data_IF_647120193292
#
_entry.id   IF_647120193292
#
_cell.length_a   1.000
_cell.length_b   1.000
_cell.length_c   1.000
_cell.angle_alpha   90.00
_cell.angle_beta   90.00
_cell.angle_gamma   90.00
#
_symmetry.space_group_name_H-M   'P 1'
#
loop_
_entity.id
_entity.type
_entity.pdbx_description
1 polymer ?
#
# COMPACT_ATOMS: atom_id res chain seq x y z
N UNK A 1 10.16 -0.26 8.92
CA UNK A 1 8.72 -0.08 8.51
C UNK A 1 8.16 1.16 9.29
N UNK A 2 8.19 0.65 10.89
CA UNK A 2 7.44 1.44 12.52
C UNK A 2 8.17 3.56 12.00
N UNK A 3 9.22 3.31 11.61
CA UNK A 3 9.64 4.89 11.43
C UNK A 3 9.62 5.35 10.59
N UNK A 4 9.42 4.78 9.65
CA UNK A 4 8.83 5.72 8.10
C UNK A 4 7.47 6.14 8.06
N UNK A 5 6.56 4.97 9.09
CA UNK A 5 5.16 5.19 9.23
C UNK A 5 4.96 6.81 10.00
N UNK A 6 5.83 6.52 10.95
CA UNK A 6 5.33 7.66 12.20
C UNK A 6 5.71 9.01 11.62
N UNK A 7 6.95 8.93 11.19
CA UNK A 7 7.29 10.33 10.05
C UNK A 7 6.16 10.86 8.76
N UNK A 8 5.91 9.73 8.29
CA UNK A 8 4.70 10.09 6.90
C UNK A 8 3.43 10.80 7.95
N UNK A 9 2.81 9.69 9.40
CA UNK A 9 1.41 10.22 9.23
C UNK A 9 1.66 11.65 10.01
N UNK A 10 3.12 11.81 10.53
CA UNK A 10 3.02 13.50 11.28
C UNK A 10 3.53 14.26 10.05
N UNK A 11 3.98 13.93 9.09
CA UNK A 11 3.93 15.16 7.71
C UNK A 11 3.05 15.23 7.16
N UNK A 12 2.14 14.19 7.08
CA UNK A 12 0.99 13.98 6.16
C UNK A 12 1.68 13.58 4.75
N UNK A 13 2.55 12.61 4.86
CA UNK A 13 3.09 12.50 3.57
C UNK A 13 2.85 10.84 2.92
N UNK A 14 2.37 11.12 1.38
CA UNK A 14 2.19 9.77 1.17
C UNK A 14 3.17 9.01 0.34
N UNK A 15 3.59 7.75 0.63
CA UNK A 15 4.32 7.04 0.66
C UNK A 15 3.90 5.11 0.21
N UNK A 16 4.58 4.50 -0.57
CA UNK A 16 4.81 3.51 -1.11
C UNK A 16 5.31 2.22 -0.49
N UNK A 17 5.00 1.09 0.10
CA UNK A 17 6.05 0.29 0.99
C UNK A 17 5.88 -1.15 0.01
N UNK A 18 7.02 -1.50 0.12
CA UNK A 18 7.35 -2.69 -0.72
C UNK A 18 7.48 -4.10 0.56
N UNK A 19 7.17 -4.71 0.18
CA UNK A 19 7.70 -6.28 1.17
C UNK A 19 8.00 -7.74 -0.23
N UNK A 20 8.75 -8.68 0.43
CA UNK A 20 8.99 -9.84 0.03
C UNK A 20 9.34 -10.85 0.99
N UNK A 21 8.68 -11.94 1.28
CA UNK A 21 8.39 -12.81 1.97
C UNK A 21 9.69 -13.33 2.12
N UNK A 22 10.31 -14.38 3.11
CA UNK A 22 11.62 -14.93 3.88
C UNK A 22 11.54 -15.66 2.62
N UNK A 23 10.79 -16.72 2.35
CA UNK A 23 10.69 -17.87 1.16
C UNK A 23 10.99 -17.42 -0.21
N UNK A 24 10.98 -15.88 -0.63
CA UNK A 24 11.15 -15.03 -1.79
C UNK A 24 9.87 -16.16 -2.50
N UNK A 25 8.71 -16.76 -2.69
CA UNK A 25 7.89 -16.74 -3.47
C UNK A 25 6.25 -16.02 -3.29
N UNK A 26 6.43 -14.65 -2.25
CA UNK A 26 5.35 -13.67 -2.11
C UNK A 26 5.70 -12.71 -1.92
N UNK A 27 5.22 -11.50 -2.04
CA UNK A 27 5.57 -10.13 -2.05
C UNK A 27 4.49 -8.79 -2.69
N UNK A 28 4.71 -7.87 -2.02
CA UNK A 28 3.64 -6.93 -1.81
C UNK A 28 3.71 -5.37 -2.28
N UNK A 29 3.10 -4.66 -2.76
CA UNK A 29 3.24 -3.15 -2.31
C UNK A 29 1.98 -2.61 -2.00
N UNK A 30 2.07 -1.11 -1.43
CA UNK A 30 1.31 -1.24 -0.60
C UNK A 30 1.45 0.25 -0.37
N UNK A 31 0.22 1.40 -1.19
CA UNK A 31 0.13 2.66 -1.13
C UNK A 31 -0.53 3.44 -0.33
N UNK A 32 0.31 4.04 0.72
CA UNK A 32 -0.06 4.48 2.22
C UNK A 32 -0.72 6.19 2.21
N UNK A 33 -1.77 6.12 1.92
CA UNK A 33 -2.09 8.45 2.47
C UNK A 33 -2.88 8.29 3.82
N UNK A 34 -1.99 9.08 4.35
CA UNK A 34 -2.26 8.91 5.36
C UNK A 34 -3.65 9.71 6.04
N UNK A 35 -4.60 8.71 6.84
CA UNK A 35 -6.27 9.71 7.05
C UNK A 35 -7.21 8.52 6.25
N UNK A 36 -6.92 8.66 4.52
CA UNK A 36 -7.52 7.75 3.44
C UNK A 36 -7.33 6.35 3.29
N UNK A 37 -5.93 5.57 3.50
CA UNK A 37 -6.24 4.16 3.54
C UNK A 37 -5.05 3.59 4.49
N UNK A 38 -5.24 2.61 4.97
CA UNK A 38 -4.23 1.87 6.03
C UNK A 38 -2.88 2.31 6.39
N UNK A 39 -2.41 3.09 7.64
CA UNK A 39 -0.91 3.56 7.71
C UNK A 39 -0.58 1.77 7.93
N UNK A 40 1.01 1.54 8.49
CA UNK A 40 1.26 0.50 8.70
C UNK A 40 1.00 -0.30 9.83
N UNK A 41 0.35 0.82 11.07
CA UNK A 41 0.35 0.44 12.38
C UNK A 41 -1.82 0.41 12.35
N UNK A 42 -2.09 0.39 11.66
CA UNK A 42 -3.16 0.25 11.30
C UNK A 42 -3.79 -1.60 11.54
N UNK A 43 -3.08 -2.02 10.87
CA UNK A 43 -3.00 -3.64 10.66
C UNK A 43 -1.55 -4.35 11.15
N UNK A 44 -1.18 -3.86 11.89
CA UNK A 44 0.73 -4.68 12.53
C UNK A 44 0.63 -5.88 12.20
N UNK A 45 1.65 -6.11 11.93
CA UNK A 45 1.76 -7.67 11.64
C UNK A 45 2.47 -8.12 13.76
N UNK A 46 2.01 -9.60 13.73
CA UNK A 46 2.02 -10.00 14.68
C UNK A 46 2.89 -9.96 16.05
N UNK A 47 3.80 -9.93 15.20
CA UNK A 47 5.55 -9.70 15.92
C UNK A 47 5.31 -8.17 16.48
N UNK A 48 5.05 -7.22 16.06
CA UNK A 48 5.07 -5.68 16.29
C UNK A 48 3.54 -5.67 17.51
N UNK A 49 2.62 -5.87 17.20
CA UNK A 49 1.68 -5.74 18.00
C UNK A 49 1.62 -6.50 19.46
N UNK A 50 2.54 -7.76 19.16
CA UNK A 50 3.02 -8.51 20.52
C UNK A 50 4.27 -7.67 21.56
N UNK A 51 5.05 -6.68 20.71
CA UNK A 51 6.01 -5.87 21.80
C UNK A 51 7.58 -7.12 21.51
N UNK A 52 6.98 -8.05 20.57
CA UNK A 52 8.47 -8.92 20.31
C UNK A 52 9.61 -8.13 19.67
N UNK A 53 10.25 -8.35 20.43
CA UNK A 53 12.01 -7.89 19.50
C UNK A 53 11.87 -8.73 18.17
N UNK A 54 11.41 -7.95 16.91
CA UNK A 54 12.21 -8.91 15.74
C UNK A 54 13.63 -9.64 15.34
N UNK A 55 14.67 -9.18 15.97
CA UNK A 55 15.83 -9.82 16.57
C UNK A 55 15.70 -11.28 17.35
N UNK A 56 14.82 -11.59 17.89
CA UNK A 56 14.14 -12.71 18.85
C UNK A 56 13.99 -13.81 17.41
N UNK A 57 13.82 -13.33 16.91
CA UNK A 57 12.83 -14.42 15.53
C UNK A 57 13.61 -14.72 14.22
N UNK A 58 15.18 -13.71 14.33
CA UNK A 58 15.88 -14.51 13.41
C UNK A 58 17.18 -15.48 13.92
N UNK A 59 16.92 -16.58 13.76
CA UNK A 59 17.95 -17.25 14.03
C UNK A 59 19.33 -16.87 13.46
N UNK A 60 20.61 -16.63 13.99
CA UNK A 60 21.79 -16.34 13.80
C UNK A 60 22.42 -17.70 12.80
N UNK A 61 22.77 -17.09 11.89
CA UNK A 61 23.63 -18.37 10.57
C UNK A 61 22.38 -18.71 9.43
N UNK A 62 21.34 -18.26 9.46
CA UNK A 62 20.22 -18.39 8.50
C UNK A 62 20.02 -17.21 7.91
N UNK A 63 19.93 -17.31 6.48
CA UNK A 63 19.54 -16.24 5.65
C UNK A 63 17.89 -16.18 5.17
N UNK A 64 17.43 -15.10 4.90
CA UNK A 64 15.86 -15.34 4.40
C UNK A 64 16.37 -15.56 2.57
N UNK A 65 15.65 -16.76 2.17
CA UNK A 65 15.27 -16.64 0.74
C UNK A 65 15.48 -15.62 -0.03
N UNK A 66 16.25 -15.25 -1.46
CA UNK A 66 16.22 -14.38 -1.86
C UNK A 66 16.31 -14.43 -3.30
N UNK A 67 15.13 -14.35 -4.20
CA UNK A 67 14.79 -15.01 -5.52
C UNK A 67 15.49 -13.35 -5.95
N UNK A 68 16.02 -13.00 -7.04
CA UNK A 68 15.97 -11.99 -8.17
C UNK A 68 14.81 -11.97 -8.77
N UNK A 69 14.31 -13.13 -9.18
CA UNK A 69 12.83 -12.45 -10.34
C UNK A 69 11.70 -11.98 -9.05
N UNK A 70 11.38 -12.61 -8.00
CA UNK A 70 10.27 -11.75 -7.36
C UNK A 70 10.98 -10.22 -6.84
N UNK A 71 12.22 -10.09 -6.26
CA UNK A 71 12.83 -8.95 -6.21
C UNK A 71 12.26 -7.75 -7.43
N UNK A 72 12.20 -8.74 -8.64
CA UNK A 72 12.32 -7.81 -9.87
C UNK A 72 11.05 -7.37 -10.73
N UNK A 73 10.20 -8.42 -10.05
CA UNK A 73 8.25 -8.09 -9.84
C UNK A 73 8.00 -7.05 -9.04
N UNK A 74 8.39 -7.14 -7.85
CA UNK A 74 8.11 -6.51 -6.92
C UNK A 74 8.39 -4.65 -6.70
N UNK A 75 9.85 -4.78 -7.65
CA UNK A 75 10.42 -3.38 -7.74
C UNK A 75 9.37 -2.69 -9.03
N UNK A 76 9.39 -4.02 -9.97
CA UNK A 76 8.57 -3.25 -11.02
C UNK A 76 6.98 -2.63 -10.90
N UNK A 77 6.76 -3.44 -9.97
CA UNK A 77 5.30 -3.17 -9.36
C UNK A 77 5.52 -1.78 -8.65
N UNK A 78 6.11 -1.73 -7.84
CA UNK A 78 6.06 -0.46 -6.98
C UNK A 78 6.74 0.83 -7.86
N UNK A 79 7.63 0.98 -9.32
CA UNK A 79 7.81 1.75 -9.64
C UNK A 79 6.84 2.08 -10.52
N UNK A 80 5.85 1.14 -11.22
CA UNK A 80 4.71 1.25 -12.20
C UNK A 80 3.75 2.35 -11.48
N UNK A 81 3.24 1.64 -10.32
CA UNK A 81 2.53 2.22 -9.48
C UNK A 81 2.77 3.93 -8.85
N UNK A 82 4.08 4.11 -8.71
CA UNK A 82 4.38 5.26 -8.46
C UNK A 82 4.32 6.19 -9.74
N UNK A 83 4.47 5.92 -11.05
CA UNK A 83 4.41 6.59 -12.38
C UNK A 83 3.25 6.42 -12.42
N UNK A 84 2.14 5.48 -12.48
CA UNK A 84 0.66 5.85 -12.33
C UNK A 84 0.39 6.68 -11.65
N UNK A 85 0.86 7.01 -10.57
CA UNK A 85 0.12 8.44 -9.24
C UNK A 85 1.03 9.60 -9.91
N UNK A 86 2.59 9.94 -10.03
CA UNK A 86 3.05 10.83 -10.61
C UNK A 86 2.45 11.62 -11.77
N UNK A 87 1.87 10.96 -12.73
CA UNK A 87 1.87 10.76 -14.02
C UNK A 87 0.24 11.25 -14.34
N UNK A 88 -0.48 10.84 -13.34
CA UNK A 88 -2.35 10.71 -13.50
C UNK A 88 -2.38 9.53 -14.47
N UNK A 89 -2.14 8.53 -15.07
CA UNK A 89 -2.36 7.65 -16.08
C UNK A 89 -2.67 6.36 -15.28
N UNK A 90 -3.70 5.45 -16.23
CA UNK A 90 -4.35 4.18 -15.66
C UNK A 90 -4.93 4.48 -13.88
N UNK A 91 -4.77 3.34 -13.32
CA UNK A 91 -5.35 2.85 -11.85
C UNK A 91 -4.24 2.50 -11.12
N UNK A 92 -4.51 3.63 -9.74
CA UNK A 92 -3.07 3.48 -8.89
C UNK A 92 -4.09 2.58 -7.82
N UNK A 93 -3.04 1.82 -7.33
CA UNK A 93 -3.56 0.55 -6.69
C UNK A 93 -3.06 1.08 -5.58
N UNK A 94 -3.59 0.77 -4.53
CA UNK A 94 -3.63 0.87 -3.08
C UNK A 94 -2.90 -0.47 -2.21
N UNK A 95 -3.37 -1.51 -2.61
CA UNK A 95 -2.63 -2.99 -2.59
C UNK A 95 -2.40 -3.79 -3.40
N UNK A 96 -1.50 -4.38 -3.85
CA UNK A 96 -1.14 -5.36 -4.82
C UNK A 96 -0.60 -6.61 -4.27
N UNK A 97 -0.70 -7.23 -4.04
CA UNK A 97 0.35 -8.43 -3.39
C UNK A 97 0.55 -9.88 -5.00
N UNK A 98 1.20 -10.45 -4.74
CA UNK A 98 1.75 -11.56 -5.54
C UNK A 98 2.03 -12.48 -4.68
N UNK A 99 1.79 -13.98 -5.49
CA UNK A 99 1.75 -15.41 -4.87
C UNK A 99 2.50 -15.58 -6.13
N UNK A 100 3.81 -16.16 -5.75
CA UNK A 100 4.67 -16.93 -7.27
C UNK A 100 4.11 -18.20 -7.23
N UNK A 101 3.54 -19.14 -6.38
CA UNK A 101 3.08 -20.54 -6.77
C UNK A 101 2.21 -20.63 -7.22
N UNK A 102 1.02 -19.67 -7.53
CA UNK A 102 -0.55 -19.74 -8.02
C UNK A 102 -0.49 -18.42 -9.41
N UNK A 103 0.45 -17.97 -9.16
CA UNK A 103 0.58 -16.80 -10.28
C UNK A 103 -0.34 -15.57 -9.90
N UNK A 104 -0.44 -15.38 -8.87
CA UNK A 104 -1.88 -15.42 -8.40
C UNK A 104 -1.56 -13.79 -7.96
N UNK A 105 -2.63 -12.25 -8.17
CA UNK A 105 -2.07 -11.03 -8.20
C UNK A 105 -3.22 -10.04 -7.34
N UNK A 106 -3.47 -10.23 -6.12
CA UNK A 106 -4.65 -9.60 -5.63
C UNK A 106 -4.60 -8.55 -5.24
N UNK A 107 -5.42 -7.77 -5.79
CA UNK A 107 -5.67 -6.41 -5.60
C UNK A 107 -6.63 -6.17 -4.30
N UNK A 108 -6.48 -5.23 -3.63
CA UNK A 108 -7.64 -4.63 -2.45
C UNK A 108 -7.35 -3.28 -2.08
N UNK A 109 -8.33 -2.54 -1.11
CA UNK A 109 -8.12 -1.16 -0.29
C UNK A 109 -8.54 -1.47 0.67
N UNK A 110 -7.10 -1.09 1.74
CA UNK A 110 -7.50 -1.28 3.24
C UNK A 110 -7.56 0.14 3.80
N UNK A 111 -8.80 0.28 4.81
CA UNK A 111 -9.21 1.49 5.32
C UNK A 111 -8.37 1.49 6.41
N UNK A 112 -8.09 2.64 7.13
CA UNK A 112 -7.73 3.42 8.16
C UNK A 112 -8.57 2.65 9.25
N UNK A 113 -7.55 1.97 10.34
CA UNK A 113 -8.36 1.79 11.58
C UNK A 113 -8.56 3.14 12.72
N UNK A 114 -10.17 2.85 12.94
CA UNK A 114 -9.91 4.48 13.26
C UNK A 114 -9.73 4.54 15.26
N UNK A 115 -8.88 3.07 15.60
CA UNK A 115 -8.61 3.35 16.90
C UNK A 115 -6.69 2.97 16.28
N UNK A 116 -6.31 3.29 15.63
CA UNK A 116 -5.45 2.95 15.16
C UNK A 116 -4.34 3.57 16.39
N UNK A 117 -3.24 2.91 17.12
CA UNK A 117 -2.20 3.13 18.24
C UNK A 117 -1.33 4.63 17.91
N UNK A 118 -1.47 4.74 16.10
CA UNK A 118 -0.28 5.75 15.80
C UNK A 118 -1.87 7.43 15.73
N UNK A 119 -0.92 7.96 16.86
CA UNK A 119 -2.09 9.61 17.15
C UNK A 119 -2.37 10.37 15.74
N UNK A 120 -0.93 10.20 15.26
CA UNK A 120 -1.14 11.31 13.61
C UNK A 120 -1.59 10.57 12.97
N UNK A 121 -2.00 9.18 12.71
CA UNK A 121 -2.96 8.41 12.15
C UNK A 121 -4.45 9.00 12.24
N UNK A 122 -4.56 9.05 13.67
CA UNK A 122 -5.81 9.53 13.92
C UNK A 122 -6.32 11.11 13.45
N UNK A 123 -5.84 11.49 13.77
CA UNK A 123 -5.72 13.09 13.30
C UNK A 123 -6.11 12.89 11.60
N UNK A 124 -5.19 12.24 10.93
CA UNK A 124 -5.09 12.58 9.56
C UNK A 124 -6.31 11.88 8.85
N UNK A 125 -7.02 10.79 9.71
CA UNK A 125 -8.33 10.55 9.45
C UNK A 125 -9.34 11.46 9.50
N UNK A 126 -9.76 12.22 10.67
CA UNK A 126 -10.48 13.27 10.99
C UNK A 126 -10.33 14.15 9.90
N UNK A 127 -8.96 14.51 9.36
CA UNK A 127 -8.53 16.15 8.02
C UNK A 127 -9.40 15.13 7.30
N UNK A 128 -9.14 14.01 6.90
CA UNK A 128 -9.40 13.61 5.62
C UNK A 128 -11.20 13.27 5.68
N UNK A 129 -12.15 12.89 6.98
CA UNK A 129 -13.20 13.15 6.83
C UNK A 129 -13.93 14.19 6.57
N UNK A 130 -12.83 15.54 6.94
CA UNK A 130 -13.40 16.76 7.08
C UNK A 130 -13.43 17.61 5.25
N UNK A 131 -12.56 16.61 4.74
CA UNK A 131 -11.99 17.18 3.65
C UNK A 131 -12.94 16.54 2.72
N UNK A 132 -13.62 14.69 2.78
CA UNK A 132 -14.66 14.59 2.46
C UNK A 132 -16.20 15.26 2.07
N UNK A 133 -16.46 15.46 3.35
CA UNK A 133 -17.85 16.33 3.92
C UNK A 133 -17.85 17.51 2.64
N UNK A 134 -17.00 18.14 2.72
CA UNK A 134 -16.47 19.67 1.86
C UNK A 134 -16.40 19.09 0.31
N UNK A 135 -16.47 18.08 0.06
CA UNK A 135 -16.54 17.79 -1.61
C UNK A 135 -17.89 17.76 -2.05
N UNK A 136 -17.66 18.76 -2.99
CA UNK A 136 -19.47 18.34 -4.01
C UNK A 136 -19.80 17.10 -4.48
N UNK A 137 -21.03 16.58 -4.19
CA UNK A 137 -21.59 15.44 -4.40
C UNK A 137 -21.11 15.60 -5.82
N UNK A 138 -20.39 13.76 -6.50
CA UNK A 138 -20.06 13.63 -7.43
C UNK A 138 -21.55 13.74 -8.58
N UNK A 139 -21.75 14.92 -9.67
CA UNK A 139 -22.14 14.67 -10.52
C UNK A 139 -21.93 13.46 -11.11
N UNK A 140 -23.06 12.88 -11.50
CA UNK A 140 -22.75 11.73 -12.38
C UNK A 140 -21.97 11.79 -13.43
N UNK A 141 -21.05 11.98 -13.46
CA UNK A 141 -20.05 11.97 -15.30
C UNK A 141 -20.83 10.69 -16.15
N UNK A 142 -21.45 10.80 -17.34
CA UNK A 142 -21.51 9.49 -18.01
C UNK A 142 -20.06 9.60 -18.89
N UNK A 143 -19.71 8.20 -18.45
CA UNK A 143 -18.70 7.99 -19.13
C UNK A 143 -18.98 8.06 -20.93
N UNK A 144 -18.67 8.71 -21.77
CA UNK A 144 -18.84 8.54 -23.16
C UNK A 144 -17.99 7.82 -23.06
N UNK A 145 -18.55 6.19 -23.50
CA UNK A 145 -17.92 5.19 -24.38
C UNK A 145 -17.31 6.09 -25.92
N UNK A 146 -16.53 5.74 -25.68
CA UNK A 146 -15.42 6.10 -27.46
C UNK A 146 -15.80 5.15 -28.17
N UNK A 147 -16.80 5.96 -29.12
CA UNK A 147 -17.36 4.91 -30.04
C UNK A 147 -15.62 4.34 -31.03
N UNK A 148 -15.68 3.20 -30.79
CA UNK A 148 -14.73 2.25 -32.04
C UNK A 148 -14.85 2.07 -33.40
N UNK A 149 -14.45 3.44 -33.64
CA UNK A 149 -14.38 3.83 -35.32
C UNK A 149 -13.20 2.69 -35.61
N UNK A 150 -13.41 1.41 -36.74
CA UNK A 150 -13.06 0.65 -37.11
C UNK A 150 -12.47 1.20 -39.08
N UNK A 151 -10.97 1.12 -39.03
CA UNK A 151 -10.97 1.18 -40.83
C UNK A 151 -11.60 0.30 -41.58
N UNK A 152 -12.18 0.42 -42.57
CA UNK A 152 -12.56 -0.32 -43.64
C UNK A 152 -11.75 -1.64 -44.60
#
# INVERSE_FOLDING_TARGET
RMAINTACNELGQKWIESGVSENAVSGHIQFMIPGETACFACAPPLVVASNIDEKTLKREGVCAASLPTTMGIVAGFLVQNALKYLLSFGTVTYYLGYNALEDFFPIMSMKPNPTCEDSYCQKRQKEYQEKELLKPKPTLEVKEEKEVVHED
#
